data_IF_431966126572
#
_entry.id   IF_431966126572
#
_cell.length_a   1.000
_cell.length_b   1.000
_cell.length_c   1.000
_cell.angle_alpha   90.00
_cell.angle_beta   90.00
_cell.angle_gamma   90.00
#
_symmetry.space_group_name_H-M   'P 1'
#
loop_
_entity.id
_entity.type
_entity.pdbx_description
1 polymer ?
#
# COMPACT_ATOMS: atom_id res chain seq x y z
N UNK A 1 -16.82 29.22 -13.50
CA UNK A 1 -15.74 29.37 -12.91
C UNK A 1 -15.20 28.25 -11.80
N UNK A 2 -15.13 26.78 -12.60
CA UNK A 2 -14.55 26.06 -11.86
C UNK A 2 -12.71 25.88 -11.82
N UNK A 3 -12.58 25.51 -10.85
CA UNK A 3 -11.25 25.81 -10.34
C UNK A 3 -10.26 24.77 -11.06
N UNK A 4 -9.90 24.66 -12.13
CA UNK A 4 -8.52 23.72 -13.18
C UNK A 4 -7.45 23.87 -11.69
N UNK A 5 -7.42 22.89 -10.90
CA UNK A 5 -6.64 21.90 -10.43
C UNK A 5 -5.85 21.51 -11.58
N UNK A 6 -4.49 21.62 -11.41
CA UNK A 6 -3.49 21.11 -12.37
C UNK A 6 -3.40 19.35 -12.16
N UNK A 7 -3.80 18.59 -13.17
CA UNK A 7 -3.96 17.28 -12.71
C UNK A 7 -2.59 16.43 -12.07
N UNK A 8 -1.55 17.23 -11.88
CA UNK A 8 -0.47 16.71 -10.82
C UNK A 8 -0.92 17.21 -9.51
N UNK A 9 -1.72 17.84 -9.15
CA UNK A 9 -2.06 18.37 -8.08
C UNK A 9 -3.07 17.01 -7.25
N UNK A 10 -4.36 17.01 -8.38
CA UNK A 10 -5.29 15.64 -8.30
C UNK A 10 -4.66 14.36 -7.52
N UNK A 11 -3.73 14.22 -8.48
CA UNK A 11 -2.59 12.92 -8.44
C UNK A 11 -2.12 13.01 -6.86
N UNK A 12 -1.51 13.84 -6.64
CA UNK A 12 -0.90 13.87 -5.25
C UNK A 12 -1.62 13.49 -4.41
N UNK A 13 -2.68 14.68 -4.62
CA UNK A 13 -3.78 14.12 -3.30
C UNK A 13 -4.69 13.00 -3.04
N UNK A 14 -5.14 12.51 -4.31
CA UNK A 14 -5.70 11.55 -4.24
C UNK A 14 -4.51 10.05 -4.05
N UNK A 15 -3.16 9.84 -4.27
CA UNK A 15 -2.26 9.22 -4.57
C UNK A 15 -2.52 8.12 -5.44
N UNK A 16 -2.92 8.31 -6.74
CA UNK A 16 -3.55 7.36 -8.10
C UNK A 16 -2.65 7.81 -9.09
N UNK A 17 -1.45 7.13 -9.51
CA UNK A 17 -1.31 7.83 -10.65
C UNK A 17 -2.07 7.27 -12.01
N UNK A 18 -3.29 6.99 -12.39
CA UNK A 18 -4.29 6.41 -13.27
C UNK A 18 -4.53 7.80 -13.34
N UNK A 19 -4.93 8.41 -12.19
CA UNK A 19 -5.20 10.32 -12.44
C UNK A 19 -4.78 11.37 -13.64
N UNK A 20 -3.75 10.83 -13.57
CA UNK A 20 -2.73 11.27 -14.71
C UNK A 20 -2.80 11.20 -16.19
N UNK A 21 -3.91 10.02 -15.98
CA UNK A 21 -4.55 9.55 -17.93
C UNK A 21 -5.35 10.24 -18.43
N UNK A 22 -4.93 10.97 -18.86
CA UNK A 22 -6.08 11.76 -19.45
C UNK A 22 -6.85 11.35 -20.65
N UNK A 23 -7.92 10.70 -20.99
CA UNK A 23 -8.95 9.73 -21.72
C UNK A 23 -9.73 11.03 -22.68
N UNK A 24 -10.03 11.36 -23.88
CA UNK A 24 -10.89 12.05 -24.19
C UNK A 24 -11.49 10.84 -25.08
N UNK A 25 -12.58 11.11 -25.88
CA UNK A 25 -13.30 10.51 -26.62
C UNK A 25 -12.70 9.68 -28.23
N UNK A 26 -11.16 10.77 -28.64
CA UNK A 26 -10.95 10.59 -29.64
C UNK A 26 -9.09 9.70 -29.27
N UNK A 27 -8.55 9.96 -27.94
CA UNK A 27 -7.49 9.48 -27.57
C UNK A 27 -7.07 9.61 -26.20
N UNK A 28 -6.20 8.39 -25.74
CA UNK A 28 -5.77 7.83 -24.24
C UNK A 28 -4.21 8.97 -24.53
N UNK A 29 -4.53 9.97 -23.73
CA UNK A 29 -3.16 10.70 -23.51
C UNK A 29 -2.63 10.15 -22.23
N UNK A 30 -1.20 9.31 -22.47
CA UNK A 30 -0.24 8.92 -21.37
C UNK A 30 0.53 10.00 -20.62
N UNK A 31 0.69 10.12 -19.11
CA UNK A 31 2.02 11.20 -18.34
C UNK A 31 3.19 11.05 -19.16
N UNK A 32 3.85 12.26 -19.23
CA UNK A 32 5.29 11.94 -19.51
C UNK A 32 6.40 11.82 -18.07
N UNK A 33 7.33 11.05 -18.11
CA UNK A 33 8.32 10.96 -17.14
C UNK A 33 8.16 11.79 -15.97
N UNK A 34 8.34 12.99 -16.42
CA UNK A 34 9.05 14.03 -15.55
C UNK A 34 7.38 14.63 -14.50
N UNK A 35 6.19 14.01 -15.13
CA UNK A 35 4.81 14.15 -14.82
C UNK A 35 4.82 13.38 -13.14
N UNK A 36 4.92 12.11 -13.98
CA UNK A 36 5.01 11.09 -12.72
C UNK A 36 6.45 11.25 -11.41
N UNK A 37 7.52 11.93 -11.53
CA UNK A 37 8.24 12.01 -10.94
C UNK A 37 8.07 13.41 -9.97
N UNK A 38 7.20 14.39 -10.55
CA UNK A 38 7.03 15.40 -9.85
C UNK A 38 6.13 15.08 -8.92
N UNK A 39 5.14 14.21 -9.16
CA UNK A 39 3.80 13.44 -8.13
C UNK A 39 4.52 12.69 -7.14
N UNK A 40 5.71 11.60 -7.61
CA UNK A 40 6.31 10.75 -6.44
C UNK A 40 6.92 11.94 -5.69
N UNK A 41 7.41 12.86 -6.24
CA UNK A 41 8.50 13.84 -5.52
C UNK A 41 8.05 14.61 -4.25
N UNK A 42 6.51 14.79 -4.90
CA UNK A 42 5.87 16.19 -4.14
C UNK A 42 5.00 14.87 -2.92
N UNK A 43 4.78 14.01 -2.86
CA UNK A 43 4.56 12.60 -1.52
C UNK A 43 5.18 12.46 -1.34
N UNK A 44 6.67 12.10 -1.48
CA UNK A 44 7.62 11.69 -0.73
C UNK A 44 8.30 12.80 -0.23
N UNK A 45 7.67 14.02 -0.40
CA UNK A 45 8.25 15.26 0.93
C UNK A 45 7.31 15.23 1.61
N UNK A 46 5.78 15.09 1.35
CA UNK A 46 4.75 15.00 2.39
C UNK A 46 4.64 13.60 3.46
N UNK A 47 5.86 12.80 3.48
CA UNK A 47 5.86 11.62 4.14
C UNK A 47 4.80 10.69 3.90
N UNK A 48 4.11 10.66 2.75
CA UNK A 48 3.43 9.71 1.90
C UNK A 48 4.14 8.72 0.99
N UNK A 49 4.99 7.98 1.19
CA UNK A 49 5.62 6.98 0.49
C UNK A 49 4.49 6.03 -0.54
N UNK A 50 3.98 5.85 -0.45
CA UNK A 50 2.71 4.64 -0.72
C UNK A 50 2.06 5.75 -1.96
N UNK A 51 1.67 5.19 -3.19
CA UNK A 51 1.46 5.39 -4.06
C UNK A 51 0.16 4.40 -5.34
N UNK A 52 -0.45 4.59 -5.51
CA UNK A 52 -1.98 3.66 -6.07
C UNK A 52 -1.36 3.73 -7.85
N UNK A 53 -1.73 2.79 -8.17
CA UNK A 53 -1.19 2.40 -9.98
C UNK A 53 -2.71 1.78 -10.12
N UNK A 54 -4.17 2.31 -10.20
CA UNK A 54 -5.40 1.51 -10.22
C UNK A 54 -5.60 0.88 -9.11
N UNK A 55 -6.21 -0.17 -9.04
CA UNK A 55 -7.18 -1.57 -8.07
C UNK A 55 -5.64 -2.36 -7.78
N UNK A 56 -5.18 -2.46 -8.47
CA UNK A 56 -4.18 -3.84 -7.92
C UNK A 56 -2.90 -4.12 -7.63
N UNK A 57 -2.10 -2.58 -7.94
CA UNK A 57 -0.56 -2.22 -7.96
C UNK A 57 -0.49 -0.87 -6.69
N UNK A 58 0.50 -1.39 -6.00
CA UNK A 58 0.80 0.02 -4.99
C UNK A 58 2.42 0.16 -5.33
N UNK A 59 3.19 1.07 -5.70
CA UNK A 59 4.24 1.72 -5.53
C UNK A 59 4.49 2.06 -4.19
N UNK A 60 5.45 1.93 -3.98
CA UNK A 60 6.02 2.32 -2.88
C UNK A 60 7.50 2.96 -2.77
N UNK A 61 7.78 4.14 -2.68
CA UNK A 61 9.07 4.73 -2.55
C UNK A 61 9.78 4.73 -1.29
N UNK A 62 10.83 4.09 -0.72
CA UNK A 62 11.31 4.06 0.76
C UNK A 62 12.01 5.44 1.13
N UNK A 63 11.58 5.54 2.20
CA UNK A 63 11.54 7.03 3.29
C UNK A 63 12.71 6.77 3.80
N UNK A 64 13.85 5.06 3.91
CA UNK A 64 14.66 5.33 4.78
C UNK A 64 14.22 5.65 5.97
N UNK A 65 13.34 5.97 6.82
CA UNK A 65 12.55 6.30 8.30
C UNK A 65 11.75 5.36 8.30
N UNK A 66 11.77 5.59 10.11
CA UNK A 66 10.26 4.91 10.17
C UNK A 66 9.31 6.05 10.25
N UNK A 67 7.95 5.51 9.39
CA UNK A 67 7.02 6.62 9.70
C UNK A 67 5.73 6.06 10.60
N UNK A 68 5.40 7.63 10.88
CA UNK A 68 4.24 7.60 12.07
C UNK A 68 3.01 6.93 11.75
N UNK A 69 2.90 6.58 10.29
CA UNK A 69 1.76 5.93 9.94
C UNK A 69 1.45 4.56 9.95
N UNK A 70 2.48 4.11 10.17
CA UNK A 70 3.06 2.33 10.11
C UNK A 70 3.05 2.04 11.73
N UNK A 71 1.85 2.18 12.35
CA UNK A 71 1.43 1.43 14.35
C UNK A 71 0.73 1.00 14.36
N UNK A 72 0.36 0.27 15.18
CA UNK A 72 -0.87 -0.32 15.20
C UNK A 72 -2.66 0.45 15.49
N UNK A 73 -2.05 1.90 15.78
CA UNK A 73 -3.47 2.58 15.45
C UNK A 73 -4.08 2.79 13.94
N UNK A 74 -3.41 2.98 13.12
CA UNK A 74 -3.16 2.61 11.80
C UNK A 74 -3.57 1.74 11.44
N UNK A 75 -3.00 0.28 11.66
CA UNK A 75 -3.42 -0.51 11.70
C UNK A 75 -4.91 -1.01 11.57
N UNK A 76 -5.42 -0.81 12.60
CA UNK A 76 -7.14 -0.86 13.22
C UNK A 76 -7.65 0.00 12.61
N UNK A 77 -7.38 1.13 12.62
CA UNK A 77 -8.11 2.25 11.54
C UNK A 77 -8.70 1.28 9.61
N UNK A 78 -7.28 1.21 9.12
CA UNK A 78 -7.56 0.72 8.23
C UNK A 78 -8.30 -1.00 7.97
N UNK A 79 -7.92 -1.59 9.14
CA UNK A 79 -8.98 -3.07 9.13
C UNK A 79 -10.85 -2.15 9.26
N UNK A 80 -10.89 -1.14 10.33
CA UNK A 80 -12.04 -0.87 10.05
C UNK A 80 -12.78 0.02 8.95
N UNK A 81 -12.21 0.49 8.49
CA UNK A 81 -12.02 1.39 7.17
C UNK A 81 -12.28 0.83 5.85
N UNK A 82 -11.59 -0.48 5.98
CA UNK A 82 -11.52 -1.35 4.50
C UNK A 82 -11.72 -2.60 4.72
N UNK A 83 -12.03 -3.20 5.88
CA UNK A 83 -12.52 -4.33 5.92
C UNK A 83 -13.87 -4.32 6.58
N UNK A 84 -14.24 -3.92 7.53
CA UNK A 84 -15.73 -4.00 8.36
C UNK A 84 -16.98 -2.84 8.08
N UNK A 85 -16.21 -1.67 6.92
CA UNK A 85 -17.46 -1.10 6.40
C UNK A 85 -17.48 -1.14 4.74
N UNK A 86 -18.47 -2.45 4.92
CA UNK A 86 -19.10 -2.82 3.70
C UNK A 86 -20.17 -2.17 3.27
N UNK A 87 -20.44 -0.70 4.30
CA UNK A 87 -21.52 0.21 3.71
C UNK A 87 -21.40 0.94 3.14
N UNK A 88 -21.72 1.86 2.33
CA UNK A 88 -21.65 2.91 0.99
C UNK A 88 -21.41 4.14 1.60
N UNK A 89 -21.04 3.95 2.89
CA UNK A 89 -20.88 5.17 3.85
C UNK A 89 -20.02 6.04 3.32
N UNK A 90 -19.27 6.22 2.31
CA UNK A 90 -17.93 6.81 2.27
C UNK A 90 -17.98 8.53 1.81
N UNK A 91 -19.09 8.83 2.47
CA UNK A 91 -19.51 10.47 2.23
C UNK A 91 -19.37 10.99 3.68
N UNK A 92 -18.49 10.93 4.35
CA UNK A 92 -17.97 11.70 5.42
C UNK A 92 -16.67 11.36 6.11
N UNK A 93 -15.56 12.30 5.62
CA UNK A 93 -14.20 12.64 6.30
C UNK A 93 -13.16 12.07 5.65
N UNK A 94 -12.32 12.31 4.52
CA UNK A 94 -11.02 11.99 4.37
C UNK A 94 -10.76 10.80 3.40
N UNK A 95 -10.60 10.87 2.10
CA UNK A 95 -10.28 9.93 0.93
C UNK A 95 -8.92 9.83 2.03
N UNK A 96 -8.84 8.39 2.85
CA UNK A 96 -8.06 7.43 2.89
C UNK A 96 -6.86 7.53 2.12
N UNK A 97 -5.40 7.76 2.65
CA UNK A 97 -4.24 7.88 2.21
C UNK A 97 -3.63 6.22 1.66
N UNK A 98 -3.63 5.77 0.41
CA UNK A 98 -2.44 4.88 0.10
C UNK A 98 -1.31 4.12 0.88
N UNK A 99 -2.14 2.89 1.05
CA UNK A 99 -1.41 1.89 2.43
C UNK A 99 -1.28 0.51 1.66
N UNK A 100 -0.02 -0.13 2.66
CA UNK A 100 -0.14 -1.47 2.83
C UNK A 100 -1.14 -1.63 3.36
N UNK A 101 -1.29 -1.66 4.39
CA UNK A 101 -2.74 -1.89 4.82
C UNK A 101 -3.91 -2.29 4.62
N UNK A 102 -4.16 -0.87 3.32
CA UNK A 102 -5.50 -1.45 2.41
C UNK A 102 -5.30 -2.64 2.02
N UNK A 103 -4.05 -2.18 0.86
CA UNK A 103 -3.93 -3.68 0.20
C UNK A 103 -3.78 -4.94 0.95
N UNK A 104 -3.42 -5.16 1.87
CA UNK A 104 -3.67 -6.35 3.06
C UNK A 104 -4.83 -6.37 3.38
N UNK A 105 -5.63 -5.68 3.56
CA UNK A 105 -7.47 -6.01 4.28
C UNK A 105 -8.30 -6.28 2.77
N UNK A 106 -7.78 -5.76 1.51
CA UNK A 106 -8.17 -6.10 0.26
C UNK A 106 -7.96 -7.35 0.32
N UNK A 107 -7.02 -7.86 -0.01
CA UNK A 107 -6.33 -9.01 -0.25
C UNK A 107 -7.19 -10.22 0.30
N UNK A 108 -7.10 -9.88 2.30
CA UNK A 108 -7.91 -10.64 3.06
C UNK A 108 -9.04 -10.62 2.65
N UNK A 109 -9.95 -9.77 2.33
CA UNK A 109 -11.12 -9.59 1.92
C UNK A 109 -11.59 -10.55 0.43
N UNK A 110 -10.57 -10.35 -0.34
CA UNK A 110 -10.76 -11.25 -1.69
C UNK A 110 -10.30 -12.65 -1.38
N UNK A 111 -10.12 -13.12 -0.14
CA UNK A 111 -9.62 -14.81 -0.04
C UNK A 111 -11.10 -15.19 0.38
N UNK A 112 -11.35 -14.24 1.80
CA UNK A 112 -12.34 -14.72 2.15
C UNK A 112 -13.88 -14.87 1.61
N UNK A 113 -13.82 -13.82 0.59
CA UNK A 113 -14.98 -13.64 0.03
C UNK A 113 -15.28 -14.96 -1.46
N UNK A 114 -14.32 -14.94 -1.86
CA UNK A 114 -14.03 -15.89 -3.55
C UNK A 114 -13.59 -17.01 -3.35
N UNK A 115 -12.93 -17.36 -1.82
CA UNK A 115 -12.00 -18.59 -1.64
C UNK A 115 -11.25 -18.89 -2.56
N UNK A 116 -10.32 -17.99 -3.27
CA UNK A 116 -9.30 -18.13 -4.01
C UNK A 116 -7.71 -17.46 -3.38
N UNK A 117 -6.69 -18.33 -3.69
CA UNK A 117 -5.62 -18.08 -3.27
C UNK A 117 -5.25 -16.90 -3.98
N UNK A 118 -4.71 -16.00 -2.93
CA UNK A 118 -3.96 -14.72 -3.41
C UNK A 118 -2.28 -14.84 -3.65
N UNK A 119 -1.61 -14.31 -4.53
CA UNK A 119 -0.33 -13.72 -4.43
C UNK A 119 0.21 -12.48 -4.53
N UNK A 120 0.87 -11.99 -4.04
CA UNK A 120 1.68 -10.55 -3.80
C UNK A 120 3.07 -10.48 -4.44
N UNK A 121 3.48 -10.14 -5.49
CA UNK A 121 4.76 -9.69 -6.35
C UNK A 121 5.24 -8.82 -5.59
N UNK A 122 6.66 -8.81 -4.68
CA UNK A 122 7.40 -7.70 -4.62
C UNK A 122 8.44 -7.37 -5.62
N UNK A 123 8.85 -5.83 -6.19
CA UNK A 123 9.83 -5.81 -7.58
C UNK A 123 10.55 -4.73 -7.06
N UNK A 124 11.67 -4.36 -7.47
CA UNK A 124 12.02 -3.76 -7.04
C UNK A 124 13.79 -3.65 -6.53
N UNK A 125 14.60 -2.86 -6.61
CA UNK A 125 15.94 -2.41 -6.81
C UNK A 125 16.23 -3.01 -5.24
N UNK A 126 18.08 -3.53 -4.67
CA UNK A 126 18.08 -4.17 -3.20
C UNK A 126 18.22 -2.94 -3.00
N UNK A 127 17.87 -2.57 -1.77
CA UNK A 127 17.57 -1.38 -0.80
C UNK A 127 16.34 -0.74 -1.30
N UNK A 128 15.59 -1.06 -1.73
CA UNK A 128 13.82 -0.70 -1.89
C UNK A 128 12.97 -0.24 -0.66
N UNK A 129 13.74 -1.49 0.11
CA UNK A 129 12.51 -1.60 1.33
C UNK A 129 11.27 -2.52 0.86
N UNK A 130 11.50 -3.72 -0.29
CA UNK A 130 10.85 -5.24 -0.71
C UNK A 130 10.78 -5.57 0.98
N UNK A 131 11.46 -6.29 1.42
CA UNK A 131 11.18 -7.33 2.13
C UNK A 131 10.79 -6.58 3.62
N UNK A 132 11.04 -5.15 3.53
CA UNK A 132 10.25 -4.19 5.25
C UNK A 132 8.51 -4.34 4.79
N UNK A 133 8.50 -3.96 3.14
CA UNK A 133 6.83 -3.69 2.84
C UNK A 133 6.34 -5.27 2.92
N UNK A 134 6.94 -6.01 2.24
CA UNK A 134 6.54 -8.06 2.71
C UNK A 134 6.24 -8.45 4.08
N UNK A 135 7.31 -7.72 4.60
CA UNK A 135 6.86 -7.91 6.28
C UNK A 135 5.60 -7.65 7.13
N UNK A 136 5.54 -6.48 6.45
CA UNK A 136 4.32 -5.50 7.36
C UNK A 136 3.10 -5.72 5.96
N UNK A 137 3.15 -6.19 5.12
CA UNK A 137 1.75 -6.79 4.40
C UNK A 137 1.39 -7.61 4.85
N UNK A 138 2.35 -9.12 5.59
CA UNK A 138 2.30 -10.19 6.25
C UNK A 138 1.29 -9.83 7.60
N UNK A 139 2.44 -8.82 8.02
CA UNK A 139 1.75 -8.54 9.86
C UNK A 139 0.01 -7.97 9.73
N UNK A 140 -0.09 -7.37 8.84
CA UNK A 140 -1.57 -6.77 8.87
C UNK A 140 -2.50 -8.27 8.36
N UNK A 141 -2.51 -8.92 7.48
CA UNK A 141 -2.85 -10.20 6.85
C UNK A 141 -2.96 -11.31 8.05
N UNK A 142 -1.75 -11.08 9.03
CA UNK A 142 -1.85 -12.08 10.48
C UNK A 142 -2.63 -11.27 10.93
N UNK A 143 -2.76 -10.02 11.72
CA UNK A 143 -3.51 -9.63 12.43
C UNK A 143 -5.14 -9.83 11.95
N UNK A 144 -5.85 -9.95 10.64
CA UNK A 144 -6.99 -9.76 10.00
C UNK A 144 -7.40 -11.38 9.97
N UNK A 145 -6.05 -11.96 10.18
CA UNK A 145 -6.73 -13.43 10.19
C UNK A 145 -6.86 -14.24 11.54
N UNK A 146 -5.85 -13.88 12.12
CA UNK A 146 -6.01 -14.36 14.11
C UNK A 146 -7.20 -13.95 14.46
N UNK A 147 -7.95 -14.87 14.96
CA UNK A 147 -9.23 -14.87 15.52
C UNK A 147 -8.99 -16.10 17.26
N UNK A 148 -8.69 -16.73 16.88
CA UNK A 148 -7.95 -17.80 18.28
C UNK A 148 -6.62 -18.04 18.50
N UNK A 149 -7.07 -18.12 20.01
CA UNK A 149 -5.52 -18.72 20.64
C UNK A 149 -4.52 -19.43 19.57
N UNK A 150 -4.64 -20.22 19.05
CA UNK A 150 -4.15 -21.20 17.86
C UNK A 150 -3.42 -20.66 16.69
N UNK A 151 -4.27 -19.73 16.26
CA UNK A 151 -3.59 -18.94 14.68
C UNK A 151 -3.06 -17.75 15.43
N UNK A 152 -3.17 -17.17 16.68
CA UNK A 152 -1.94 -15.90 17.39
C UNK A 152 -0.49 -17.15 17.67
N UNK A 153 -0.68 -18.37 18.03
CA UNK A 153 0.37 -18.81 18.08
C UNK A 153 1.07 -19.05 16.75
N UNK A 154 0.18 -19.47 15.86
CA UNK A 154 0.97 -19.51 14.38
C UNK A 154 1.18 -18.13 13.67
N UNK A 155 0.75 -17.39 13.95
CA UNK A 155 1.19 -16.25 13.91
C UNK A 155 2.35 -15.22 14.09
N UNK A 156 2.49 -15.94 15.17
CA UNK A 156 3.44 -15.23 16.64
C UNK A 156 5.05 -16.05 15.56
N UNK A 157 4.52 -17.12 15.44
CA UNK A 157 5.59 -18.43 14.80
C UNK A 157 6.21 -17.90 13.33
N UNK A 158 5.26 -17.51 12.23
CA UNK A 158 5.71 -16.77 11.04
C UNK A 158 6.16 -15.67 11.27
N UNK A 159 6.08 -14.61 11.91
CA UNK A 159 6.67 -13.55 11.86
C UNK A 159 7.99 -13.47 12.61
N UNK A 160 8.39 -14.90 14.12
CA UNK A 160 9.89 -15.19 14.27
C UNK A 160 10.58 -15.81 12.77
N UNK A 161 9.97 -16.43 11.72
CA UNK A 161 10.26 -17.49 11.10
C UNK A 161 10.49 -16.21 9.88
N UNK A 162 9.77 -15.31 9.62
CA UNK A 162 11.17 -14.35 8.69
C UNK A 162 12.36 -13.82 9.28
N UNK A 163 12.01 -13.47 10.38
CA UNK A 163 13.45 -12.59 11.02
C UNK A 163 14.49 -13.90 10.72
N UNK A 164 14.43 -15.26 10.66
CA UNK A 164 15.29 -16.18 10.88
C UNK A 164 15.97 -16.05 9.00
N UNK A 165 14.98 -16.07 8.56
CA UNK A 165 15.14 -16.31 6.34
C UNK A 165 16.00 -15.24 6.41
N UNK A 166 15.81 -13.46 7.31
CA UNK A 166 16.60 -12.39 7.14
C UNK A 166 18.10 -12.81 7.43
N UNK A 167 18.27 -13.27 8.37
CA UNK A 167 19.22 -13.61 9.11
C UNK A 167 20.55 -14.57 8.49
N UNK A 168 19.70 -15.67 7.78
CA UNK A 168 20.28 -16.51 7.03
C UNK A 168 20.32 -15.90 5.52
N UNK A 169 19.41 -15.18 4.53
CA UNK A 169 19.87 -15.17 3.47
C UNK A 169 20.21 -13.14 3.24
N UNK A 170 20.13 -12.70 3.70
CA UNK A 170 20.49 -11.30 3.64
C UNK A 170 21.83 -11.36 3.99
N UNK A 171 22.71 -10.99 2.85
CA UNK A 171 24.09 -10.73 2.68
C UNK A 171 24.53 -9.28 2.49
N UNK A 172 25.15 -8.51 2.13
CA UNK A 172 25.80 -7.48 2.60
C UNK A 172 26.09 -7.20 1.23
N UNK A 173 26.19 -6.48 0.23
CA UNK A 173 25.96 -6.08 -1.16
C UNK A 173 27.15 -4.77 -1.27
N UNK A 174 28.13 -4.75 -2.32
CA UNK A 174 28.36 -3.60 -2.75
C UNK A 174 28.17 -2.14 -3.14
N UNK A 175 26.89 -2.18 -3.18
CA UNK A 175 25.68 -1.47 -3.33
C UNK A 175 26.26 0.14 -3.38
#
# INVERSE_FOLDING_TARGET
MASSGSLPAHAVNSGDLVDLISTSQSATVYPSDDAIVTVLNARFRADLPYTKIGTTNLLVVNPYKSLSNVNDVSAKEYEERCYKDTGLSLASSTLLQPHLYELAAQLYLLMRRRKQSQSVITRGITGSGKSTSARLLMDQVLRLSAHSKKELKVASQIKAFHTLLDSFGNAKTVM
#
